data_IF_793472476222
#
_entry.id   IF_793472476222
#
_cell.length_a   1.000
_cell.length_b   1.000
_cell.length_c   1.000
_cell.angle_alpha   90.00
_cell.angle_beta   90.00
_cell.angle_gamma   90.00
#
_symmetry.space_group_name_H-M   'P 1'
#
loop_
_entity.id
_entity.type
_entity.pdbx_description
1 polymer ?
#
# COMPACT_ATOMS: atom_id res chain seq x y z
N UNK A 1 -37.29 13.46 2.32
CA UNK A 1 -36.56 13.87 1.28
C UNK A 1 -35.08 14.23 1.74
N UNK A 2 -35.01 14.84 3.23
CA UNK A 2 -33.57 15.49 2.90
C UNK A 2 -32.59 14.33 3.33
N UNK A 3 -32.99 13.26 4.41
CA UNK A 3 -32.29 12.29 4.83
C UNK A 3 -31.82 11.52 3.84
N UNK A 4 -32.53 11.00 2.38
CA UNK A 4 -31.98 10.42 1.19
C UNK A 4 -30.95 10.96 0.39
N UNK A 5 -31.16 12.29 0.27
CA UNK A 5 -30.03 12.82 -0.43
C UNK A 5 -28.67 13.28 0.36
N UNK A 6 -28.41 13.57 1.47
CA UNK A 6 -27.37 13.23 2.62
C UNK A 6 -26.90 11.94 2.55
N UNK A 7 -27.34 10.84 2.65
CA UNK A 7 -26.79 9.15 2.58
C UNK A 7 -26.28 9.37 1.02
N UNK A 8 -26.85 9.86 -0.14
CA UNK A 8 -26.34 9.62 -1.40
C UNK A 8 -24.83 10.47 -1.03
N UNK A 9 -24.82 11.46 -0.88
CA UNK A 9 -23.66 12.15 -0.51
C UNK A 9 -22.17 11.79 -0.12
N UNK A 10 -22.36 10.84 1.17
CA UNK A 10 -21.34 10.41 2.09
C UNK A 10 -21.07 9.12 1.16
N UNK A 11 -22.20 8.08 0.22
CA UNK A 11 -21.40 6.74 -0.62
C UNK A 11 -20.84 7.29 -1.35
N UNK A 12 -21.20 8.61 -2.26
CA UNK A 12 -20.17 9.41 -3.28
C UNK A 12 -19.01 9.44 -2.77
N UNK A 13 -18.64 9.83 -1.69
CA UNK A 13 -17.70 10.48 -1.22
C UNK A 13 -17.12 9.52 -0.71
N UNK A 14 -17.23 8.24 0.07
CA UNK A 14 -16.76 7.17 0.36
C UNK A 14 -16.01 6.24 -0.94
N UNK A 15 -16.48 6.18 -2.04
CA UNK A 15 -16.82 5.79 -3.16
C UNK A 15 -15.02 6.16 -4.02
N UNK A 16 -15.76 7.15 -3.86
CA UNK A 16 -14.88 8.22 -4.45
C UNK A 16 -13.42 8.00 -4.07
N UNK A 17 -13.38 8.34 -2.44
CA UNK A 17 -11.97 8.06 -1.80
C UNK A 17 -11.56 6.60 -1.97
N UNK A 18 -12.09 5.37 -1.59
CA UNK A 18 -11.59 4.53 -2.35
C UNK A 18 -11.47 4.43 -3.76
N UNK A 19 -11.97 4.76 -4.59
CA UNK A 19 -10.87 5.16 -5.75
C UNK A 19 -9.72 5.39 -6.18
N UNK A 20 -9.64 6.57 -5.56
CA UNK A 20 -8.00 7.35 -5.00
C UNK A 20 -7.22 6.97 -4.40
N UNK A 21 -7.80 5.88 -3.44
CA UNK A 21 -7.12 5.33 -2.65
C UNK A 21 -6.32 4.09 -3.33
N UNK A 22 -7.34 2.94 -4.33
CA UNK A 22 -6.91 1.88 -4.80
C UNK A 22 -6.32 2.56 -6.18
N UNK A 23 -6.22 3.51 -6.59
CA UNK A 23 -5.05 4.47 -7.67
C UNK A 23 -3.53 4.32 -7.12
N UNK A 24 -4.32 4.71 -5.83
CA UNK A 24 -2.91 4.84 -5.39
C UNK A 24 -1.84 3.85 -5.25
N UNK A 25 -2.58 2.85 -4.25
CA UNK A 25 -2.05 1.45 -4.64
C UNK A 25 -1.31 0.54 -5.64
N UNK A 26 -2.35 0.91 -7.22
CA UNK A 26 -2.25 0.50 -8.23
C UNK A 26 -0.86 1.49 -8.82
N UNK A 27 -0.61 2.68 -8.56
CA UNK A 27 0.59 3.44 -9.09
C UNK A 27 1.74 2.99 -8.25
N UNK A 28 1.93 2.81 -6.91
CA UNK A 28 2.96 2.06 -6.11
C UNK A 28 3.37 0.65 -6.61
N UNK A 29 2.15 -0.37 -7.00
CA UNK A 29 2.59 -1.07 -7.20
C UNK A 29 3.37 -1.26 -8.41
N UNK A 30 2.94 -0.74 -9.06
CA UNK A 30 3.48 -0.58 -11.00
C UNK A 30 4.75 -0.13 -11.06
N UNK A 31 4.86 0.63 -9.78
CA UNK A 31 6.31 1.44 -10.19
C UNK A 31 7.16 0.66 -9.07
N UNK A 32 6.46 -0.20 -8.07
CA UNK A 32 7.49 -1.40 -7.38
C UNK A 32 8.11 -2.39 -9.05
N UNK A 33 6.92 -3.18 -9.78
CA UNK A 33 7.04 -4.02 -10.72
C UNK A 33 7.96 -3.36 -11.98
N UNK A 34 7.87 -2.05 -11.78
CA UNK A 34 8.65 -1.25 -12.99
C UNK A 34 10.14 -1.24 -12.99
N UNK A 35 10.49 -0.80 -11.59
CA UNK A 35 11.38 -1.30 -10.73
C UNK A 35 12.40 -2.13 -11.12
N UNK A 36 11.69 -3.19 -11.12
CA UNK A 36 12.75 -5.03 -10.63
C UNK A 36 12.41 -5.26 -12.08
N UNK A 37 11.45 -5.32 -12.92
CA UNK A 37 11.58 -5.80 -14.20
C UNK A 37 12.61 -4.75 -14.89
N UNK A 38 12.77 -3.43 -14.78
CA UNK A 38 13.42 -2.83 -15.41
C UNK A 38 15.04 -3.41 -15.20
N UNK A 39 15.78 -3.78 -13.66
CA UNK A 39 17.03 -4.13 -13.24
C UNK A 39 17.01 -5.27 -13.86
N UNK A 40 16.29 -6.44 -14.75
CA UNK A 40 16.39 -7.90 -15.18
C UNK A 40 16.96 -7.43 -17.12
N UNK A 41 16.74 -6.51 -17.06
CA UNK A 41 17.23 -5.46 -18.38
C UNK A 41 19.08 -5.91 -19.22
N UNK A 42 19.20 -6.54 -19.78
CA UNK A 42 20.82 -6.39 -20.32
C UNK A 42 21.28 -5.48 -20.55
N UNK A 43 20.26 -4.33 -21.45
CA UNK A 43 20.52 -3.33 -21.98
C UNK A 43 19.31 -2.66 -20.97
N UNK A 44 20.05 -0.88 -21.79
CA UNK A 44 18.90 0.10 -21.29
C UNK A 44 17.68 -0.12 -22.03
N UNK A 45 17.65 -0.21 -22.92
CA UNK A 45 16.30 -1.12 -23.94
C UNK A 45 15.31 -1.74 -23.45
N UNK A 46 15.98 -2.79 -23.77
CA UNK A 46 15.93 -3.86 -22.63
C UNK A 46 15.11 -3.51 -21.42
N UNK A 47 15.67 -2.98 -20.45
CA UNK A 47 15.00 -2.23 -19.18
C UNK A 47 13.89 -1.65 -19.53
N UNK A 48 13.49 -0.41 -20.36
CA UNK A 48 12.21 0.20 -20.46
C UNK A 48 11.06 -0.86 -20.71
N UNK A 49 11.22 -2.09 -22.19
CA UNK A 49 10.55 -2.73 -22.64
C UNK A 49 9.77 -3.45 -21.35
N UNK A 50 11.12 -4.34 -20.34
CA UNK A 50 10.75 -4.96 -19.43
C UNK A 50 9.67 -4.50 -18.40
N UNK A 51 10.13 -3.02 -17.79
CA UNK A 51 9.57 -2.10 -16.73
C UNK A 51 7.92 -2.25 -17.00
N UNK A 52 8.26 -1.27 -18.30
CA UNK A 52 6.88 -0.93 -18.86
C UNK A 52 5.71 -1.86 -18.85
N UNK A 53 5.85 -3.11 -19.27
CA UNK A 53 5.25 -4.54 -19.66
C UNK A 53 4.69 -5.12 -18.27
N UNK A 54 5.84 -4.86 -17.00
CA UNK A 54 5.21 -5.10 -16.14
C UNK A 54 4.36 -3.80 -15.24
N UNK A 55 4.58 -2.78 -15.65
CA UNK A 55 3.52 -1.58 -14.65
C UNK A 55 2.50 -2.25 -15.89
N UNK A 56 2.25 -2.05 -17.31
CA UNK A 56 0.96 -2.28 -17.81
C UNK A 56 0.16 -3.98 -17.29
N UNK A 57 0.90 -4.90 -17.25
CA UNK A 57 0.42 -5.99 -16.65
C UNK A 57 -0.33 -5.60 -15.15
N UNK A 58 0.60 -5.09 -14.50
CA UNK A 58 -0.03 -4.22 -13.18
C UNK A 58 -2.04 -3.40 -13.14
N UNK A 59 -1.61 -2.78 -14.50
CA UNK A 59 -2.71 -1.62 -15.08
C UNK A 59 -4.50 -3.49 -15.32
N UNK A 60 -3.43 -4.11 -15.97
CA UNK A 60 -4.29 -5.07 -16.53
C UNK A 60 -5.18 -5.73 -15.10
N UNK A 61 -3.95 -6.36 -14.09
CA UNK A 61 -4.30 -6.88 -12.71
C UNK A 61 -5.82 -6.30 -12.48
N UNK A 62 -5.67 -4.93 -12.23
CA UNK A 62 -6.63 -4.45 -11.24
C UNK A 62 -7.50 -4.11 -12.15
N UNK A 63 -8.00 -4.50 -13.46
CA UNK A 63 -9.46 -4.31 -14.01
C UNK A 63 -9.55 -5.67 -14.76
N UNK A 64 -9.36 -6.81 -14.38
CA UNK A 64 -9.47 -8.41 -14.47
C UNK A 64 -10.82 -8.88 -13.47
N UNK A 65 -10.86 -8.19 -12.48
CA UNK A 65 -12.09 -8.54 -11.35
C UNK A 65 -13.48 -7.82 -12.19
N UNK A 66 -13.32 -6.85 -12.86
CA UNK A 66 -13.99 -6.09 -13.77
C UNK A 66 -14.66 -7.43 -15.37
N UNK A 67 -13.56 -7.43 -15.64
CA UNK A 67 -13.97 -8.36 -17.15
C UNK A 67 -13.97 -9.61 -16.50
N UNK A 68 -13.58 -10.48 -15.44
CA UNK A 68 -14.18 -11.89 -15.13
C UNK A 68 -15.48 -11.79 -14.49
N UNK A 69 -15.92 -10.51 -13.94
CA UNK A 69 -17.48 -10.22 -13.51
C UNK A 69 -18.98 -10.19 -14.20
N UNK A 70 -17.77 -9.54 -15.53
CA UNK A 70 -18.87 -9.50 -17.26
C UNK A 70 -19.02 -10.67 -17.62
N UNK A 71 -17.61 -11.52 -17.86
CA UNK A 71 -17.81 -12.47 -18.48
C UNK A 71 -18.89 -13.80 -17.76
N UNK A 72 -18.65 -13.75 -16.67
CA UNK A 72 -19.32 -14.81 -15.86
C UNK A 72 -20.93 -14.36 -15.61
N UNK A 73 -21.26 -12.94 -16.05
CA UNK A 73 -22.72 -12.53 -16.40
C UNK A 73 -23.09 -13.22 -17.77
N UNK A 74 -22.40 -13.05 -18.78
CA UNK A 74 -22.42 -13.60 -19.56
C UNK A 74 -22.66 -15.29 -20.17
N UNK A 75 -21.82 -16.04 -19.28
CA UNK A 75 -21.93 -17.66 -18.66
C UNK A 75 -20.60 -17.94 -20.29
N UNK A 76 -19.65 -17.18 -20.29
CA UNK A 76 -18.44 -17.01 -20.86
C UNK A 76 -17.76 -17.69 -19.91
N UNK A 77 -17.46 -19.24 -19.77
CA UNK A 77 -16.83 -19.77 -18.72
C UNK A 77 -15.46 -20.01 -19.24
N UNK A 78 -14.76 -20.15 -20.21
CA UNK A 78 -13.68 -20.28 -21.12
C UNK A 78 -13.23 -18.32 -20.57
N UNK A 79 -13.74 -17.64 -20.75
CA UNK A 79 -13.40 -16.16 -20.37
C UNK A 79 -13.13 -15.92 -19.04
N UNK A 80 -13.54 -16.59 -18.22
CA UNK A 80 -14.13 -16.73 -16.67
C UNK A 80 -12.25 -16.94 -16.32
N UNK A 81 -12.26 -18.29 -16.51
CA UNK A 81 -11.09 -19.35 -16.21
C UNK A 81 -9.82 -18.44 -16.61
N UNK A 82 -9.89 -18.04 -18.27
CA UNK A 82 -8.70 -17.06 -18.78
C UNK A 82 -7.91 -15.87 -17.83
N UNK A 83 -9.33 -15.09 -16.96
CA UNK A 83 -9.35 -13.77 -16.75
C UNK A 83 -8.87 -14.05 -15.10
N UNK A 84 -9.41 -15.28 -14.33
CA UNK A 84 -9.03 -15.88 -13.10
C UNK A 84 -7.04 -16.19 -13.09
N UNK A 85 -7.01 -17.14 -14.42
CA UNK A 85 -5.51 -17.42 -14.44
C UNK A 85 -4.60 -16.41 -14.60
N UNK A 86 -4.97 -15.37 -15.35
CA UNK A 86 -3.93 -14.15 -15.73
C UNK A 86 -3.79 -13.04 -14.54
N UNK A 87 -4.98 -13.12 -13.67
CA UNK A 87 -4.98 -12.63 -12.48
C UNK A 87 -4.12 -13.01 -11.46
N UNK A 88 -4.40 -14.18 -10.86
CA UNK A 88 -3.43 -14.99 -10.21
C UNK A 88 -1.70 -14.76 -10.70
N UNK A 89 -1.55 -15.23 -11.63
CA UNK A 89 -0.02 -15.21 -12.85
C UNK A 89 0.22 -13.57 -12.25
N UNK A 90 -0.33 -12.73 -12.67
CA UNK A 90 -0.15 -11.59 -12.45
C UNK A 90 0.19 -10.55 -10.97
N UNK A 91 -0.77 -11.51 -10.24
CA UNK A 91 -0.40 -10.79 -8.55
C UNK A 91 0.54 -11.79 -7.77
N UNK A 92 0.78 -13.05 -8.47
CA UNK A 92 2.14 -13.91 -7.65
C UNK A 92 3.55 -12.93 -8.79
N UNK A 93 3.49 -12.54 -9.59
CA UNK A 93 4.09 -11.93 -9.98
C UNK A 93 4.86 -10.52 -9.49
N UNK A 94 3.81 -9.86 -9.46
CA UNK A 94 3.93 -8.53 -8.51
C UNK A 94 4.04 -8.76 -6.98
N UNK A 95 3.41 -9.87 -6.33
CA UNK A 95 3.91 -9.87 -5.19
C UNK A 95 5.57 -10.66 -4.91
N UNK A 96 6.30 -10.78 -5.87
CA UNK A 96 7.11 -11.33 -5.61
C UNK A 96 7.95 -10.01 -5.78
N UNK A 97 8.12 -9.08 -6.66
CA UNK A 97 8.46 -7.75 -6.66
C UNK A 97 8.03 -6.90 -5.63
N UNK A 98 7.58 -6.96 -5.10
CA UNK A 98 6.84 -6.24 -3.59
C UNK A 98 7.91 -6.83 -2.65
N UNK A 99 8.06 -7.95 -2.36
CA UNK A 99 8.69 -9.04 -1.11
C UNK A 99 10.08 -8.62 -1.74
N UNK A 100 10.47 -8.76 -3.10
CA UNK A 100 12.17 -8.45 -3.28
C UNK A 100 12.57 -6.85 -3.22
N UNK A 101 11.33 -6.16 -3.08
CA UNK A 101 11.52 -4.55 -2.67
C UNK A 101 11.65 -4.50 -1.51
N UNK A 102 10.97 -5.19 -0.76
CA UNK A 102 10.69 -4.95 0.93
C UNK A 102 11.94 -5.46 1.86
N UNK A 103 12.20 -6.90 1.21
CA UNK A 103 13.31 -7.44 1.60
C UNK A 103 15.10 -6.59 1.41
N UNK A 104 14.57 -5.83 0.30
CA UNK A 104 16.18 -5.12 0.02
C UNK A 104 16.48 -4.19 0.49
N UNK A 105 15.38 -3.10 0.83
CA UNK A 105 15.00 -2.19 2.24
C UNK A 105 15.25 -2.49 3.27
N UNK A 106 15.28 -3.59 3.78
CA UNK A 106 15.42 -4.48 5.33
C UNK A 106 17.02 -4.66 5.39
N UNK A 107 17.57 -5.28 4.17
CA UNK A 107 18.98 -5.51 4.04
C UNK A 107 19.92 -3.95 3.84
N UNK A 108 19.25 -3.24 3.65
CA UNK A 108 20.33 -2.36 3.68
C UNK A 108 20.02 -1.79 4.72
N UNK A 109 18.86 -1.43 5.36
CA UNK A 109 19.21 -1.17 6.48
C UNK A 109 19.72 -1.99 7.48
N UNK A 110 19.78 -3.06 7.69
CA UNK A 110 20.52 -3.99 8.60
C UNK A 110 22.09 -3.75 8.14
N UNK A 111 22.27 -3.90 6.73
CA UNK A 111 23.67 -3.55 6.44
C UNK A 111 24.43 -2.36 7.08
N UNK A 112 23.37 -1.06 7.10
CA UNK A 112 24.13 0.19 7.78
C UNK A 112 23.85 0.09 9.47
N UNK A 113 23.24 -0.78 10.05
CA UNK A 113 23.40 -1.24 11.42
C UNK A 113 24.30 -1.94 11.53
N UNK A 114 24.55 -2.93 10.69
CA UNK A 114 25.89 -3.88 10.73
C UNK A 114 27.16 -2.90 10.56
N UNK A 115 27.27 -2.35 9.94
CA UNK A 115 28.61 -1.16 9.44
C UNK A 115 28.53 -0.40 10.68
N UNK A 116 27.64 -0.05 11.48
CA UNK A 116 27.78 1.10 12.76
C UNK A 116 28.33 0.14 13.65
N UNK A 117 27.61 -0.86 14.30
CA UNK A 117 28.05 -1.76 14.90
C UNK A 117 29.61 -2.18 14.98
N UNK A 118 30.00 -2.40 14.28
CA UNK A 118 31.41 -2.93 13.52
C UNK A 118 32.60 -1.73 13.88
N UNK A 119 31.81 -0.58 13.18
CA UNK A 119 33.16 0.50 13.33
C UNK A 119 32.73 1.42 15.18
N UNK A 120 31.58 1.01 15.55
CA UNK A 120 31.60 1.03 17.42
C UNK A 120 32.47 0.17 18.07
N UNK A 121 32.74 -0.78 17.59
CA UNK A 121 33.37 -1.99 18.37
C UNK A 121 34.99 -1.85 17.82
N UNK A 122 35.21 -1.32 16.34
CA UNK A 122 36.58 -0.96 15.98
C UNK A 122 37.20 0.33 16.94
N UNK A 123 36.14 1.16 17.48
CA UNK A 123 36.46 2.42 18.31
C UNK A 123 36.62 2.06 19.45
N UNK A 124 35.72 1.16 20.54
CA UNK A 124 35.95 0.70 21.63
C UNK A 124 37.41 0.14 21.97
N UNK A 125 37.92 -0.76 20.84
CA UNK A 125 39.30 -1.19 20.86
C UNK A 125 40.13 -0.44 20.76
N UNK A 126 40.41 0.34 19.79
CA UNK A 126 41.37 1.89 20.02
C UNK A 126 40.89 2.68 21.05
N UNK A 127 40.30 2.75 21.80
CA UNK A 127 39.81 3.32 23.07
C UNK A 127 40.25 2.58 24.33
N UNK A 128 40.42 1.50 24.14
CA UNK A 128 41.01 0.23 25.66
C UNK A 128 42.65 0.78 25.15
N UNK A 129 43.18 0.68 23.69
CA UNK A 129 44.22 0.78 23.35
C UNK A 129 45.33 1.89 23.58
N UNK A 130 44.10 3.05 23.53
CA UNK A 130 45.27 4.55 24.27
C UNK A 130 45.24 4.63 25.38
N UNK A 131 44.14 3.87 26.15
CA UNK A 131 44.17 3.40 28.08
C UNK A 131 44.86 2.88 28.24
N UNK A 132 45.12 2.14 27.60
CA UNK A 132 46.56 0.76 28.41
C UNK A 132 47.65 1.61 27.86
N UNK A 133 48.06 2.09 26.63
CA UNK A 133 49.22 2.74 26.66
C UNK A 133 49.45 3.97 27.67
N UNK A 134 48.77 5.17 27.57
CA UNK A 134 48.57 6.38 28.88
C UNK A 134 48.54 5.94 30.39
N UNK A 135 48.19 4.18 30.60
CA UNK A 135 48.02 3.88 32.13
C UNK A 135 49.78 3.22 31.93
N UNK A 136 50.60 3.16 30.76
CA UNK A 136 52.15 2.83 30.83
C UNK A 136 53.14 4.05 30.78
N UNK A 137 52.33 4.82 30.15
CA UNK A 137 53.39 6.46 30.40
C UNK A 137 53.56 6.78 31.72
N UNK A 138 52.12 6.79 32.46
CA UNK A 138 51.88 7.14 33.49
C UNK A 138 51.40 9.03 33.58
N UNK A 139 51.95 9.89 35.02
CA UNK A 139 51.14 10.52 35.29
C UNK A 139 52.27 11.22 34.89
N UNK A 140 52.31 12.29 33.43
CA UNK A 140 53.36 13.03 33.35
C UNK A 140 53.24 14.65 33.52
N UNK A 141 54.20 15.61 33.57
CA UNK A 141 54.12 17.11 33.93
C UNK A 141 53.61 17.37 32.52
N UNK A 142 53.17 19.00 32.38
CA UNK A 142 53.13 19.84 31.62
C UNK A 142 53.70 20.36 30.72
N UNK A 143 53.75 19.91 29.66
CA UNK A 143 54.77 20.40 28.27
C UNK A 143 55.60 21.52 28.43
N UNK A 144 54.85 22.81 29.17
CA UNK A 144 55.21 24.22 29.32
C UNK A 144 55.92 23.89 30.59
N UNK A 145 55.89 22.88 31.25
CA UNK A 145 56.49 23.21 32.82
C UNK A 145 57.78 22.71 32.29
N UNK A 146 57.96 21.71 31.92
CA UNK A 146 59.41 21.05 31.25
C UNK A 146 60.16 21.89 30.66
N UNK A 147 59.08 22.50 29.56
CA UNK A 147 60.24 23.54 28.35
C UNK A 147 60.53 24.54 29.24
N UNK A 148 59.57 25.53 30.22
CA UNK A 148 59.94 26.58 31.12
C UNK A 148 61.19 26.24 32.04
N UNK A 149 61.54 24.61 32.43
CA UNK A 149 62.57 23.74 33.38
C UNK A 149 63.76 23.70 32.54
N UNK A 150 63.47 23.51 31.35
CA UNK A 150 64.85 23.27 30.23
C UNK A 150 65.53 24.69 29.92
N UNK A 151 64.72 25.49 29.84
CA UNK A 151 65.16 27.08 29.51
C UNK A 151 66.17 27.20 30.60
N UNK A 152 65.76 27.41 31.60
CA UNK A 152 66.26 27.45 33.27
C UNK A 152 67.15 27.14 33.25
N UNK A 153 67.26 25.44 32.53
CA UNK A 153 68.76 25.19 32.40
C UNK A 153 69.70 25.66 31.75
N UNK A 154 68.91 26.08 30.55
CA UNK A 154 70.14 26.63 29.30
C UNK A 154 70.59 28.28 30.07
N UNK A 155 69.69 28.89 31.08
CA UNK A 155 70.02 30.23 31.33
C UNK A 155 71.03 30.33 32.56
N UNK A 156 71.50 29.32 32.84
CA UNK A 156 72.01 29.13 34.39
C UNK A 156 73.38 29.54 33.73
N UNK A 157 73.73 30.43 34.70
CA UNK A 157 75.21 31.04 34.66
C UNK A 157 76.43 30.36 34.76
N UNK A 158 77.30 30.10 34.13
CA UNK A 158 78.33 29.25 33.90
C UNK A 158 79.48 30.61 33.77
N UNK A 159 80.10 31.19 34.49
CA UNK A 159 81.09 32.24 34.27
C UNK A 159 80.83 33.34 33.95
N UNK A 160 81.19 33.56 32.58
CA UNK A 160 80.70 35.11 32.13
C UNK A 160 79.71 34.64 30.74
N UNK A 161 79.37 33.13 30.75
CA UNK A 161 78.50 32.70 29.75
C UNK A 161 77.46 32.01 30.09
N UNK A 162 75.82 31.42 29.64
CA UNK A 162 75.40 30.97 29.65
C UNK A 162 75.40 29.40 29.41
N UNK A 163 75.41 28.44 30.43
CA UNK A 163 75.12 27.00 29.52
C UNK A 163 74.96 26.88 28.54
N UNK A 164 73.80 27.56 27.88
CA UNK A 164 73.00 27.34 26.82
C UNK A 164 74.16 27.46 25.62
N UNK A 165 74.62 28.52 25.35
CA UNK A 165 75.93 29.87 25.09
C UNK A 165 77.27 28.74 24.83
N UNK A 166 77.14 28.05 26.56
CA UNK A 166 78.69 27.51 26.16
C UNK A 166 78.88 26.34 25.57
N UNK A 167 77.58 24.95 25.71
CA UNK A 167 77.58 24.02 25.36
C UNK A 167 77.20 23.59 24.01
N UNK A 168 76.24 24.87 23.40
CA UNK A 168 75.68 24.58 22.31
C UNK A 168 74.39 24.25 22.48
N UNK A 169 73.13 24.47 22.97
CA UNK A 169 72.46 23.97 23.72
C UNK A 169 72.72 21.96 24.09
N UNK A 170 73.73 21.70 25.03
CA UNK A 170 74.39 21.04 24.91
C UNK A 170 74.48 19.79 23.98
N UNK A 171 74.85 20.07 22.35
CA UNK A 171 75.19 19.46 21.71
C UNK A 171 76.84 19.03 21.61
N UNK A 172 77.24 19.79 22.28
CA UNK A 172 78.94 19.76 22.44
C UNK A 172 79.01 19.40 24.13
N UNK A 173 79.88 18.29 24.01
CA UNK A 173 79.88 17.70 25.52
C UNK A 173 81.55 18.38 25.79
N UNK A 174 80.90 19.91 26.95
CA UNK A 174 81.84 20.34 27.09
C UNK A 174 82.20 19.78 29.06
N UNK A 175 83.28 19.76 29.29
CA UNK A 175 83.31 19.34 31.06
C UNK A 175 82.98 20.18 32.08
N UNK A 176 82.67 21.58 31.67
CA UNK A 176 81.77 22.49 32.72
C UNK A 176 80.46 22.47 32.46
N UNK A 177 80.02 22.27 31.53
CA UNK A 177 78.41 21.96 31.39
C UNK A 177 77.72 20.44 31.71
N UNK A 178 78.65 19.49 32.36
CA UNK A 178 77.97 17.82 31.78
C UNK A 178 76.87 17.82 33.00
N UNK A 179 77.10 18.14 34.25
CA UNK A 179 75.78 18.31 35.29
C UNK A 179 74.66 19.00 34.41
N UNK A 180 74.53 19.96 33.98
CA UNK A 180 73.77 20.72 33.29
C UNK A 180 73.15 20.04 32.26
N UNK A 181 73.97 19.58 31.52
CA UNK A 181 73.66 18.44 30.16
C UNK A 181 73.39 17.55 30.43
N UNK A 182 73.45 16.67 31.57
CA UNK A 182 72.87 15.51 31.72
C UNK A 182 71.24 15.88 32.41
N UNK A 183 71.01 16.99 33.38
CA UNK A 183 70.00 17.50 33.63
C UNK A 183 68.73 17.69 32.73
N UNK A 184 69.51 18.59 31.38
CA UNK A 184 69.04 18.64 30.01
C UNK A 184 68.26 17.53 29.20
N UNK A 185 69.65 16.28 29.18
CA UNK A 185 69.02 15.28 28.63
C UNK A 185 67.55 15.03 29.13
N UNK A 186 67.61 14.40 30.36
CA UNK A 186 66.53 13.89 32.02
C UNK A 186 65.26 14.77 31.21
N UNK A 187 65.69 15.76 31.29
CA UNK A 187 64.16 16.77 30.86
C UNK A 187 63.50 16.85 28.99
N UNK A 188 64.37 16.79 28.83
CA UNK A 188 64.17 16.08 26.73
C UNK A 188 63.46 14.77 27.15
N UNK A 189 64.18 13.64 27.36
CA UNK A 189 63.27 12.72 27.57
C UNK A 189 62.02 12.96 28.53
N UNK A 190 61.88 13.52 29.38
CA UNK A 190 60.69 13.67 30.12
C UNK A 190 59.54 14.43 28.97
N UNK A 191 60.10 15.89 28.21
CA UNK A 191 59.21 15.84 27.52
C UNK A 191 58.36 15.12 26.42
N UNK A 192 59.74 14.26 25.87
CA UNK A 192 59.18 13.41 24.59
C UNK A 192 58.09 12.42 25.31
N UNK A 193 57.98 12.55 26.11
CA UNK A 193 56.92 11.72 26.86
C UNK A 193 55.63 12.20 27.21
N UNK A 194 55.89 13.40 27.65
CA UNK A 194 54.46 14.67 28.20
C UNK A 194 53.91 14.78 26.44
N UNK A 195 54.99 14.62 25.97
CA UNK A 195 54.22 15.48 24.22
C UNK A 195 53.45 14.07 24.03
N UNK A 196 54.19 12.91 24.04
CA UNK A 196 52.89 11.19 23.39
C UNK A 196 52.23 11.40 24.05
N UNK A 197 52.11 11.52 25.52
CA UNK A 197 50.67 11.39 26.24
C UNK A 197 49.83 12.55 26.00
N UNK A 198 50.27 13.58 25.78
CA UNK A 198 49.36 14.68 24.94
C UNK A 198 48.63 14.75 23.54
N UNK A 199 49.43 13.84 22.63
CA UNK A 199 48.88 13.31 21.71
C UNK A 199 47.99 12.11 21.92
N UNK A 200 48.19 11.08 22.54
CA UNK A 200 47.12 10.29 22.70
C UNK A 200 46.17 10.55 23.35
N UNK A 201 46.20 11.78 24.63
CA UNK A 201 44.80 12.35 25.14
C UNK A 201 43.78 13.23 24.14
N UNK A 202 44.66 13.76 23.17
CA UNK A 202 44.10 14.08 21.93
C UNK A 202 43.24 13.26 21.23
N UNK A 203 43.59 12.24 20.68
CA UNK A 203 43.07 10.77 20.20
C UNK A 203 42.24 10.04 20.72
N UNK A 204 42.05 10.26 22.37
CA UNK A 204 41.14 9.58 23.05
C UNK A 204 40.13 10.48 23.19
N UNK A 205 40.23 11.57 23.11
CA UNK A 205 39.18 12.60 23.16
C UNK A 205 38.23 12.96 21.52
N UNK A 206 39.09 12.82 20.57
CA UNK A 206 38.36 12.49 19.11
C UNK A 206 37.54 11.08 19.07
N UNK A 207 38.28 10.08 20.01
CA UNK A 207 37.46 8.54 19.41
C UNK A 207 36.42 7.91 20.18
N UNK A 208 36.50 8.74 21.60
CA UNK A 208 34.98 9.28 22.47
C UNK A 208 33.98 9.90 21.64
N UNK A 209 34.57 11.23 21.01
CA UNK A 209 33.82 12.45 20.47
C UNK A 209 33.00 11.06 19.51
N UNK A 210 33.80 10.48 18.72
CA UNK A 210 33.20 9.54 17.55
C UNK A 210 31.96 8.64 17.93
N UNK A 211 32.45 8.30 19.17
CA UNK A 211 31.52 6.97 19.82
C UNK A 211 30.05 7.66 20.33
N UNK A 212 30.30 8.86 20.70
CA UNK A 212 29.50 9.71 21.51
C UNK A 212 28.29 9.86 20.16
N UNK A 213 29.01 10.06 19.19
CA UNK A 213 28.43 10.64 17.76
C UNK A 213 27.58 9.36 17.24
N UNK A 214 28.31 8.11 17.07
CA UNK A 214 27.91 6.82 16.42
C UNK A 214 26.43 6.30 17.36
N UNK A 215 26.74 6.32 19.13
CA UNK A 215 25.57 6.24 20.03
C UNK A 215 24.14 6.85 19.60
N UNK A 216 24.20 8.39 19.25
CA UNK A 216 22.86 8.98 19.01
C UNK A 216 22.43 8.73 17.49
N UNK A 217 23.22 8.37 16.77
CA UNK A 217 22.47 7.46 15.58
C UNK A 217 21.88 6.54 15.18
N UNK A 218 21.86 5.89 16.66
CA UNK A 218 21.12 4.54 16.73
C UNK A 218 22.21 3.38 16.73
N UNK A 219 23.89 3.43 17.05
CA UNK A 219 24.76 2.22 16.75
C UNK A 219 24.63 1.78 18.14
N UNK A 220 23.35 1.76 19.03
CA UNK A 220 22.68 0.82 20.47
C UNK A 220 22.58 -0.20 19.81
N UNK A 221 23.11 -1.26 20.73
CA UNK A 221 22.93 -2.80 20.25
C UNK A 221 21.56 -3.18 20.45
N UNK A 222 20.79 -2.88 19.88
CA UNK A 222 19.52 -3.59 19.70
C UNK A 222 18.88 -3.57 18.51
N UNK A 223 18.65 -5.31 18.47
CA UNK A 223 18.22 -5.63 17.24
C UNK A 223 17.17 -4.73 16.60
N UNK A 224 16.55 -5.00 15.53
CA UNK A 224 15.26 -3.98 14.94
C UNK A 224 14.34 -4.13 15.92
N UNK A 225 14.45 -3.36 16.26
CA UNK A 225 12.69 -2.83 17.41
C UNK A 225 11.54 -3.54 17.20
N UNK A 226 11.02 -3.07 15.53
CA UNK A 226 10.09 -4.26 15.51
C UNK A 226 9.87 -5.53 15.55
N UNK A 227 10.72 -6.03 14.72
CA UNK A 227 11.17 -7.94 15.17
C UNK A 227 11.06 -8.06 16.73
N UNK A 228 11.78 -7.00 17.68
CA UNK A 228 12.29 -7.40 18.97
C UNK A 228 10.48 -7.55 19.52
N UNK A 229 9.80 -6.18 19.39
CA UNK A 229 8.30 -6.22 19.69
C UNK A 229 7.63 -7.61 19.45
N UNK A 230 7.51 -7.82 18.11
CA UNK A 230 7.06 -8.75 17.63
C UNK A 230 7.02 -10.37 18.00
N UNK A 231 8.59 -10.53 18.02
CA UNK A 231 9.06 -11.78 18.93
C UNK A 231 8.53 -11.47 20.02
N UNK A 232 8.58 -10.50 21.08
CA UNK A 232 8.02 -10.48 22.61
C UNK A 232 6.41 -10.68 22.61
N UNK A 233 5.72 -10.29 21.65
CA UNK A 233 3.98 -10.54 21.42
C UNK A 233 4.10 -12.19 21.32
N UNK A 234 4.82 -12.68 20.40
CA UNK A 234 4.49 -13.75 19.93
C UNK A 234 5.00 -14.92 21.13
N UNK A 235 5.79 -14.43 21.80
CA UNK A 235 6.37 -15.30 23.03
C UNK A 235 5.30 -15.41 23.82
N UNK A 236 4.36 -14.24 24.76
CA UNK A 236 3.55 -13.80 25.08
C UNK A 236 2.24 -14.82 24.70
N UNK A 237 1.89 -14.69 23.59
CA UNK A 237 0.78 -15.75 23.24
C UNK A 237 1.34 -17.53 23.12
N UNK A 238 2.24 -17.70 23.51
CA UNK A 238 2.94 -19.16 23.54
C UNK A 238 3.83 -19.51 22.17
N UNK A 239 3.97 -18.46 21.44
CA UNK A 239 4.07 -18.91 20.15
C UNK A 239 5.51 -18.82 20.02
N UNK A 240 6.44 -20.22 19.79
CA UNK A 240 8.01 -19.75 19.84
C UNK A 240 7.97 -19.90 18.08
N UNK A 241 8.75 -18.53 17.76
CA UNK A 241 8.76 -18.11 16.99
C UNK A 241 10.57 -17.16 16.57
N UNK A 242 11.02 -17.89 15.25
CA UNK A 242 12.16 -17.55 15.38
C UNK A 242 12.31 -16.17 14.87
N UNK A 243 13.02 -15.06 14.26
CA UNK A 243 13.57 -13.88 14.17
C UNK A 243 13.10 -13.68 12.44
N UNK A 244 13.83 -14.68 12.28
CA UNK A 244 13.71 -14.89 10.12
C UNK A 244 12.35 -15.65 10.03
N UNK A 245 11.33 -16.21 11.14
CA UNK A 245 9.97 -15.95 10.79
C UNK A 245 9.16 -15.27 10.48
N UNK A 246 9.27 -14.27 11.71
CA UNK A 246 8.45 -13.04 11.78
C UNK A 246 8.98 -12.30 10.64
N UNK A 247 10.11 -11.78 10.45
CA UNK A 247 10.68 -10.88 8.91
C UNK A 247 9.92 -11.57 7.73
N UNK A 248 10.00 -12.79 7.45
CA UNK A 248 9.20 -13.32 6.28
C UNK A 248 7.86 -12.97 6.41
N UNK A 249 7.21 -12.88 7.75
CA UNK A 249 5.91 -12.98 7.92
C UNK A 249 5.15 -11.29 7.48
N UNK A 250 6.16 -10.61 7.97
CA UNK A 250 5.62 -8.97 7.89
C UNK A 250 5.91 -9.16 5.58
N UNK A 251 7.20 -9.65 5.52
CA UNK A 251 7.06 -9.55 4.28
C UNK A 251 6.01 -9.65 3.53
N UNK A 252 5.68 -10.87 3.75
CA UNK A 252 4.32 -11.78 3.04
C UNK A 252 3.21 -11.06 3.66
N UNK A 253 2.78 -10.05 4.53
CA UNK A 253 1.73 -9.55 4.96
C UNK A 253 2.09 -8.08 4.51
N UNK A 254 2.89 -7.17 4.04
CA UNK A 254 3.02 -5.87 3.42
C UNK A 254 2.79 -6.51 1.92
N UNK A 255 3.61 -7.46 1.14
CA UNK A 255 3.06 -8.13 -0.03
C UNK A 255 2.08 -8.28 -0.26
N UNK A 256 1.22 -9.30 0.50
CA UNK A 256 -0.46 -9.09 0.58
C UNK A 256 -1.20 -7.54 0.57
N UNK A 257 -1.29 -7.03 1.10
CA UNK A 257 -1.84 -5.50 1.08
C UNK A 257 -1.36 -4.95 0.42
N UNK A 258 -0.11 -4.76 -1.08
CA UNK A 258 0.08 -4.02 -2.11
C UNK A 258 -0.92 -5.02 -3.09
N UNK A 259 -0.81 -5.84 -3.07
CA UNK A 259 -1.43 -7.34 -3.95
C UNK A 259 -2.69 -7.35 -4.00
N UNK A 260 -3.55 -7.23 -3.12
CA UNK A 260 -4.88 -7.63 -2.86
C UNK A 260 -4.96 -5.64 -2.76
N UNK A 261 -4.79 -5.24 -2.64
CA UNK A 261 -4.68 -3.47 -2.21
C UNK A 261 -5.12 -2.88 -3.99
N UNK A 262 -3.89 -2.89 -4.67
CA UNK A 262 -4.00 -2.91 -5.74
C UNK A 262 -5.00 -3.32 -7.04
N UNK A 263 -4.95 -4.68 -6.81
CA UNK A 263 -5.98 -6.22 -7.77
C UNK A 263 -7.44 -6.00 -7.43
N UNK A 264 -7.79 -6.00 -6.42
CA UNK A 264 -9.13 -5.58 -5.88
C UNK A 264 -9.78 -4.54 -5.27
N UNK A 265 -8.90 -3.63 -5.08
CA UNK A 265 -9.56 -2.11 -4.40
C UNK A 265 -10.08 -1.86 -5.13
N UNK A 266 -10.23 -1.13 -6.43
CA UNK A 266 -11.34 -0.55 -7.82
C UNK A 266 -12.21 -1.57 -7.61
N UNK A 267 -12.56 -2.79 -7.80
CA UNK A 267 -13.61 -3.81 -7.31
C UNK A 267 -14.26 -3.30 -6.62
N UNK A 268 -13.94 -3.27 -4.91
CA UNK A 268 -14.42 -3.60 -3.81
C UNK A 268 -15.10 -2.06 -3.62
N UNK A 269 -14.52 -1.20 -4.11
CA UNK A 269 -14.58 0.52 -3.84
C UNK A 269 -15.72 0.50 -5.08
N UNK A 270 -15.90 -0.19 -5.93
CA UNK A 270 -17.13 0.69 -6.87
C UNK A 270 -18.62 -0.59 -6.57
N UNK A 271 -18.55 -1.28 -5.28
CA UNK A 271 -19.74 -1.91 -4.79
C UNK A 271 -20.81 -1.10 -5.23
N UNK A 272 -20.91 0.08 -4.16
CA UNK A 272 -21.80 0.45 -3.45
C UNK A 272 -22.82 1.24 -5.14
N UNK A 273 -21.83 1.53 -6.04
CA UNK A 273 -22.25 1.69 -7.02
C UNK A 273 -22.98 0.99 -8.41
N UNK A 274 -22.89 -0.62 -7.84
CA UNK A 274 -23.06 -1.48 -8.83
C UNK A 274 -24.39 -1.86 -8.61
N UNK A 275 -25.12 -1.38 -6.99
CA UNK A 275 -25.87 -1.33 -6.60
C UNK A 275 -27.17 -0.83 -6.96
N UNK A 276 -27.06 0.36 -7.43
CA UNK A 276 -27.98 1.24 -7.54
C UNK A 276 -28.21 1.02 -9.31
N UNK A 277 -27.82 0.54 -10.35
CA UNK A 277 -27.72 -0.13 -11.44
C UNK A 277 -28.52 -1.14 -11.99
N UNK A 278 -28.83 -1.83 -10.85
CA UNK A 278 -29.01 -3.07 -10.96
C UNK A 278 -30.86 -3.76 -10.62
N UNK A 279 -31.26 -2.44 -10.74
CA UNK A 279 -32.75 -2.42 -10.39
C UNK A 279 -33.73 -2.04 -11.05
N UNK A 280 -33.03 -1.72 -12.23
CA UNK A 280 -33.52 -1.07 -13.67
C UNK A 280 -33.04 -1.35 -14.89
N UNK A 281 -32.67 -2.72 -15.40
CA UNK A 281 -32.35 -2.21 -17.04
C UNK A 281 -32.48 -3.59 -17.65
N UNK A 282 -34.20 -4.26 -17.53
CA UNK A 282 -34.92 -4.66 -19.18
C UNK A 282 -35.49 -3.91 -19.08
N UNK A 283 -35.35 -2.17 -20.47
CA UNK A 283 -36.33 -2.23 -21.38
C UNK A 283 -35.43 -1.17 -22.48
N UNK A 284 -34.82 -1.24 -23.46
CA UNK A 284 -34.73 0.26 -24.16
C UNK A 284 -35.67 0.56 -24.81
N UNK A 285 -36.22 1.38 -23.95
CA UNK A 285 -37.48 2.27 -24.49
C UNK A 285 -37.38 3.53 -23.79
N UNK A 286 -37.67 4.73 -24.56
CA UNK A 286 -37.86 5.95 -24.75
C UNK A 286 -38.16 6.82 -23.15
N UNK A 287 -37.46 7.29 -22.31
CA UNK A 287 -38.09 9.10 -21.90
C UNK A 287 -39.42 8.64 -21.36
N UNK A 288 -39.34 8.67 -19.72
CA UNK A 288 -40.70 9.43 -19.05
C UNK A 288 -40.90 8.37 -18.04
N UNK A 289 -40.74 8.97 -16.52
CA UNK A 289 -41.82 8.56 -15.49
C UNK A 289 -41.80 6.95 -14.91
N UNK A 290 -40.57 6.92 -14.41
CA UNK A 290 -40.62 5.66 -13.89
C UNK A 290 -40.05 6.04 -11.85
N UNK A 291 -40.08 7.36 -11.53
CA UNK A 291 -39.89 7.20 -10.04
C UNK A 291 -41.28 6.96 -9.32
N UNK A 292 -42.35 7.26 -9.82
CA UNK A 292 -43.49 6.84 -8.80
C UNK A 292 -43.98 5.40 -8.79
N UNK A 293 -43.42 4.32 -9.45
CA UNK A 293 -43.61 3.04 -9.36
C UNK A 293 -43.10 2.48 -8.31
N UNK A 294 -41.83 2.68 -8.00
CA UNK A 294 -41.39 1.34 -6.44
C UNK A 294 -41.96 1.96 -5.54
N UNK A 295 -42.56 3.21 -5.36
CA UNK A 295 -43.10 3.44 -3.92
C UNK A 295 -44.46 2.67 -3.61
N UNK A 296 -45.09 2.61 -4.70
CA UNK A 296 -45.85 1.81 -4.61
C UNK A 296 -46.69 0.78 -4.50
N UNK A 297 -45.01 -0.16 -5.20
CA UNK A 297 -44.79 -1.27 -4.96
C UNK A 297 -44.73 -1.72 -3.54
N UNK A 298 -44.30 -1.21 -3.05
CA UNK A 298 -43.56 -1.51 -1.38
C UNK A 298 -45.24 -1.50 -0.29
N UNK A 299 -46.36 -0.66 -0.92
CA UNK A 299 -47.39 -0.51 0.11
C UNK A 299 -48.96 -0.75 -0.35
N UNK A 300 -48.54 -1.90 -1.45
CA UNK A 300 -49.36 -2.94 -1.99
C UNK A 300 -49.63 -3.99 -1.14
N UNK A 301 -51.05 -4.16 -0.75
CA UNK A 301 -51.66 -5.04 0.13
C UNK A 301 -51.65 -6.81 -0.77
N UNK A 302 -51.74 -6.88 -2.14
CA UNK A 302 -52.44 -7.87 -2.75
C UNK A 302 -51.38 -7.98 -4.58
N UNK A 303 -51.02 -8.86 -4.73
CA UNK A 303 -50.41 -8.70 -6.10
C UNK A 303 -51.95 -9.09 -7.03
N UNK A 304 -51.79 -8.07 -8.27
CA UNK A 304 -53.13 -7.93 -9.11
C UNK A 304 -52.98 -9.24 -10.17
N UNK A 305 -54.27 -9.54 -10.11
CA UNK A 305 -54.59 -10.88 -10.87
C UNK A 305 -54.90 -10.76 -12.72
N UNK A 306 -54.35 -11.38 -13.11
CA UNK A 306 -54.15 -11.40 -14.64
C UNK A 306 -55.55 -11.80 -15.26
N UNK A 307 -56.00 -12.88 -14.10
CA UNK A 307 -57.09 -13.87 -14.97
C UNK A 307 -58.56 -12.29 -14.85
N UNK A 308 -58.75 -11.82 -13.67
CA UNK A 308 -59.48 -10.88 -12.84
C UNK A 308 -59.42 -9.49 -13.99
N UNK A 309 -58.16 -9.12 -14.51
CA UNK A 309 -57.73 -8.37 -15.34
C UNK A 309 -58.56 -8.54 -16.76
N UNK A 310 -58.17 -9.47 -17.24
CA UNK A 310 -58.46 -10.32 -18.93
C UNK A 310 -60.18 -10.16 -18.50
N UNK A 311 -60.72 -10.09 -17.83
CA UNK A 311 -62.28 -10.30 -17.46
C UNK A 311 -62.79 -8.89 -17.48
N UNK A 312 -62.35 -7.96 -16.63
CA UNK A 312 -62.98 -6.71 -16.52
C UNK A 312 -62.37 -5.73 -17.37
N UNK A 313 -61.58 -5.85 -18.22
CA UNK A 313 -60.72 -4.72 -19.04
C UNK A 313 -60.87 -5.15 -20.71
N UNK A 314 -60.86 -6.44 -20.95
CA UNK A 314 -60.40 -7.00 -22.30
C UNK A 314 -61.84 -7.28 -22.47
N UNK A 315 -62.44 -7.16 -24.49
CA UNK A 315 -63.19 -7.26 -24.61
C UNK A 315 -62.96 -7.92 -25.76
N UNK A 316 -63.59 -8.63 -26.77
CA UNK A 316 -63.28 -9.27 -27.80
C UNK A 316 -63.48 -7.87 -28.78
N UNK A 317 -63.07 -7.76 -29.79
CA UNK A 317 -63.58 -6.98 -31.33
C UNK A 317 -63.13 -7.51 -32.51
N UNK A 318 -63.83 -8.39 -33.53
CA UNK A 318 -63.40 -8.36 -35.35
C UNK A 318 -62.96 -7.76 -35.59
N UNK A 319 -61.42 -8.08 -36.47
CA UNK A 319 -60.88 -7.63 -37.28
C UNK A 319 -59.84 -5.79 -35.91
N UNK A 320 -60.10 -5.76 -35.25
CA UNK A 320 -58.91 -5.19 -34.23
C UNK A 320 -57.72 -5.61 -34.76
N UNK A 321 -56.69 -4.21 -34.64
CA UNK A 321 -55.29 -4.45 -35.43
C UNK A 321 -54.38 -5.15 -34.45
N UNK A 322 -55.14 -5.20 -33.17
CA UNK A 322 -54.59 -6.30 -31.94
C UNK A 322 -53.37 -4.87 -30.99
N UNK A 323 -53.43 -6.13 -29.87
CA UNK A 323 -52.42 -4.84 -28.91
C UNK A 323 -51.24 -5.56 -28.77
N UNK A 324 -50.10 -4.91 -28.63
CA UNK A 324 -48.51 -5.38 -27.99
C UNK A 324 -48.55 -6.10 -27.03
N UNK A 325 -47.91 -7.05 -26.62
CA UNK A 325 -47.59 -7.37 -25.38
C UNK A 325 -47.40 -6.33 -24.16
N UNK A 326 -46.78 -4.99 -24.99
CA UNK A 326 -45.90 -4.41 -23.61
C UNK A 326 -47.26 -3.42 -23.90
N UNK A 327 -48.36 -2.85 -24.93
CA UNK A 327 -49.54 -2.14 -24.81
C UNK A 327 -50.34 -2.94 -23.64
N UNK A 328 -50.35 -4.14 -23.57
CA UNK A 328 -51.06 -5.12 -22.72
C UNK A 328 -50.70 -5.36 -21.15
N UNK A 329 -49.55 -5.23 -21.22
CA UNK A 329 -49.01 -5.07 -19.78
C UNK A 329 -49.32 -3.26 -19.52
N UNK A 330 -48.89 -2.47 -19.57
CA UNK A 330 -49.32 -1.25 -19.79
C UNK A 330 -50.72 -0.79 -18.86
N UNK A 331 -51.70 -1.42 -19.65
CA UNK A 331 -52.85 -1.12 -19.21
C UNK A 331 -53.59 -2.31 -18.03
N UNK A 332 -52.72 -3.50 -17.83
CA UNK A 332 -52.79 -4.32 -16.14
C UNK A 332 -52.29 -3.46 -15.05
N UNK A 333 -50.84 -3.09 -15.59
CA UNK A 333 -50.09 -2.09 -14.58
C UNK A 333 -51.20 -0.42 -14.18
N UNK A 334 -52.01 -0.03 -14.86
CA UNK A 334 -52.69 0.87 -15.21
C UNK A 334 -53.90 0.15 -14.10
N UNK A 335 -54.79 -0.39 -14.34
CA UNK A 335 -55.85 -1.43 -14.26
C UNK A 335 -54.99 -1.65 -12.06
N UNK A 336 -53.80 -2.22 -11.96
CA UNK A 336 -53.43 -3.01 -11.03
C UNK A 336 -53.62 -1.64 -9.66
N UNK A 337 -52.79 -0.33 -10.40
CA UNK A 337 -52.90 1.03 -9.69
C UNK A 337 -54.45 1.61 -9.31
N UNK A 338 -55.34 1.35 -10.05
CA UNK A 338 -56.80 1.63 -9.70
C UNK A 338 -57.23 1.17 -8.40
N UNK A 339 -56.83 -0.21 -8.45
CA UNK A 339 -56.96 -1.22 -6.93
C UNK A 339 -56.24 -1.25 -5.91
N UNK A 340 -55.25 -0.75 -5.81
CA UNK A 340 -54.05 -0.69 -4.65
C UNK A 340 -53.54 -1.91 -4.97
N UNK A 341 -53.32 -2.03 -5.70
CA UNK A 341 -52.18 -3.63 -6.25
C UNK A 341 -51.28 -3.61 -6.76
N UNK A 342 -50.12 -4.35 -6.54
CA UNK A 342 -48.69 -4.37 -6.91
C UNK A 342 -48.53 -5.07 -8.59
N UNK A 343 -48.66 -4.43 -9.43
CA UNK A 343 -48.32 -5.35 -11.00
C UNK A 343 -47.11 -6.21 -10.82
N UNK A 344 -47.41 -7.33 -11.62
CA UNK A 344 -46.49 -8.45 -11.89
C UNK A 344 -45.27 -8.02 -13.13
N UNK A 345 -44.20 -8.23 -12.56
CA UNK A 345 -43.45 -7.72 -13.78
C UNK A 345 -43.45 -8.48 -15.39
N UNK A 346 -43.35 -7.65 -16.15
CA UNK A 346 -43.52 -7.87 -17.68
C UNK A 346 -43.96 -9.47 -17.57
N UNK A 347 -42.42 -9.72 -17.61
CA UNK A 347 -42.40 -11.21 -18.32
C UNK A 347 -43.39 -12.51 -17.33
N UNK A 348 -43.48 -12.57 -16.31
CA UNK A 348 -44.37 -13.15 -15.30
C UNK A 348 -46.04 -12.58 -15.65
N UNK A 349 -46.51 -11.86 -15.91
CA UNK A 349 -47.48 -10.88 -16.59
C UNK A 349 -48.34 -11.59 -18.19
N UNK A 350 -46.86 -11.94 -18.74
CA UNK A 350 -46.97 -12.86 -20.31
C UNK A 350 -47.24 -14.13 -20.48
N UNK A 351 -46.42 -14.61 -18.85
CA UNK A 351 -46.10 -16.22 -18.98
C UNK A 351 -47.20 -16.44 -17.97
N UNK A 352 -48.37 -15.51 -16.85
CA UNK A 352 -49.68 -15.78 -16.44
C UNK A 352 -50.76 -15.47 -17.29
N UNK A 353 -50.22 -15.12 -18.41
CA UNK A 353 -51.28 -14.38 -19.49
C UNK A 353 -52.05 -15.69 -20.62
N UNK A 354 -50.92 -16.12 -20.80
CA UNK A 354 -50.92 -17.13 -22.23
C UNK A 354 -52.06 -18.42 -21.97
N UNK A 355 -52.18 -18.68 -20.91
CA UNK A 355 -53.52 -19.40 -20.50
C UNK A 355 -54.73 -19.00 -20.93
N UNK A 356 -54.87 -18.14 -20.14
CA UNK A 356 -56.27 -16.92 -21.17
C UNK A 356 -56.08 -16.92 -22.31
N UNK A 357 -55.01 -16.41 -23.44
CA UNK A 357 -54.89 -16.45 -24.39
C UNK A 357 -55.79 -17.80 -25.05
N UNK A 358 -55.09 -18.98 -24.53
CA UNK A 358 -55.44 -19.75 -25.15
C UNK A 358 -57.14 -20.35 -24.99
N UNK A 359 -57.70 -20.48 -23.38
CA UNK A 359 -59.24 -20.19 -23.00
C UNK A 359 -59.65 -19.01 -23.80
N UNK A 360 -59.57 -18.04 -24.20
CA UNK A 360 -59.97 -17.12 -25.07
C UNK A 360 -60.25 -17.58 -26.67
N UNK A 361 -59.31 -18.44 -26.65
CA UNK A 361 -58.78 -18.83 -28.30
C UNK A 361 -58.33 -17.80 -29.12
N UNK A 362 -57.88 -16.48 -28.57
CA UNK A 362 -57.24 -15.61 -29.01
C UNK A 362 -55.62 -15.86 -29.84
N UNK A 363 -55.83 -15.27 -31.72
CA UNK A 363 -54.38 -15.39 -32.04
C UNK A 363 -53.86 -14.44 -31.69
N UNK A 364 -52.53 -14.99 -31.30
CA UNK A 364 -51.75 -14.50 -31.45
C UNK A 364 -50.40 -13.77 -32.70
N UNK A 365 -50.37 -12.92 -33.31
CA UNK A 365 -48.76 -12.69 -33.94
C UNK A 365 -47.47 -12.24 -33.60
N UNK A 366 -46.82 -13.20 -33.65
CA UNK A 366 -45.36 -12.35 -33.73
C UNK A 366 -44.45 -11.98 -34.78
N UNK A 367 -44.04 -10.72 -34.94
CA UNK A 367 -42.92 -9.89 -35.48
C UNK A 367 -42.02 -9.65 -35.31
N UNK A 368 -40.54 -10.31 -35.48
CA UNK A 368 -39.71 -9.78 -34.66
C UNK A 368 -39.83 -10.28 -33.14
N UNK A 369 -39.30 -9.13 -32.40
CA UNK A 369 -39.61 -9.32 -30.65
C UNK A 369 -40.62 -8.91 -29.83
N UNK A 370 -41.55 -8.32 -30.96
CA UNK A 370 -43.28 -8.03 -30.36
C UNK A 370 -44.04 -9.36 -30.62
N UNK A 371 -44.70 -9.58 -29.69
CA UNK A 371 -45.85 -10.24 -29.65
C UNK A 371 -47.25 -9.11 -29.89
N UNK A 372 -48.00 -9.60 -30.36
CA UNK A 372 -49.87 -9.07 -30.68
C UNK A 372 -50.42 -10.41 -30.74
N UNK A 373 -51.34 -9.75 -29.65
CA UNK A 373 -52.78 -10.20 -28.98
C UNK A 373 -53.79 -9.61 -30.32
N UNK A 374 -54.11 -10.15 -31.08
CA UNK A 374 -55.44 -10.60 -32.31
C UNK A 374 -56.70 -10.82 -31.74
N UNK A 375 -57.77 -9.80 -31.88
CA UNK A 375 -59.27 -10.11 -31.86
C UNK A 375 -59.77 -9.41 -30.44
N UNK A 376 -58.70 -8.88 -29.39
CA UNK A 376 -59.46 -8.19 -28.36
C UNK A 376 -58.87 -6.88 -28.50
N UNK A 377 -59.77 -5.64 -27.35
CA UNK A 377 -59.47 -4.42 -27.40
C UNK A 377 -59.60 -4.36 -26.20
N UNK A 378 -59.56 -2.60 -25.15
CA UNK A 378 -59.80 -2.58 -23.99
C UNK A 378 -61.03 -2.00 -24.30
N UNK A 379 -61.92 -3.10 -22.81
CA UNK A 379 -63.52 -2.53 -22.62
C UNK A 379 -63.59 -0.75 -22.25
N UNK A 380 -64.11 -0.29 -23.06
CA UNK A 380 -64.99 1.21 -22.70
C UNK A 380 -65.51 0.94 -21.33
N UNK A 381 -64.89 1.71 -20.59
CA UNK A 381 -65.33 2.29 -18.70
C UNK A 381 -66.56 2.50 -18.84
N UNK A 382 -67.75 1.51 -18.93
CA UNK A 382 -69.28 1.45 -19.16
C UNK A 382 -69.53 0.09 -19.47
N UNK A 383 -68.77 -0.68 -19.92
CA UNK A 383 -69.53 -1.53 -20.94
C UNK A 383 -69.90 -3.31 -19.64
N UNK A 384 -69.42 -3.41 -18.75
CA UNK A 384 -68.72 -4.74 -18.02
C UNK A 384 -69.82 -4.28 -16.92
N UNK A 385 -71.49 -4.19 -17.53
CA UNK A 385 -72.29 -4.77 -16.39
C UNK A 385 -73.98 -5.16 -17.56
N UNK A 386 -73.64 -6.35 -18.25
CA UNK A 386 -74.82 -6.83 -18.59
C UNK A 386 -74.69 -7.91 -18.99
#
# INVERSE_FOLDING_TARGET
MRATTENKLITNALVLGGILLSLGLIAVSAALNFRMAYRMGGTELDGWVYGSGAAIADGLKALLPFFVWWAWRKREWLAVGAGVVLFVVFTAYSFTAGMGYVAKLRAFSEGVRASAVETRAGLRDEESRIEARLEKLGVQRGEEEISAELEAVFARVLGKTTVGAYSENCTLARNWSRHSCARAAELRQELARAMEAAELEGRLHDVRGELRGLGSRGAGDVADPQLVALEGMAQELGLHTDRNRVRLALLVLVGLLFELGSGLGLYVSTVPWRGEGSAGVTGNGRGGETEPMLQYVADAKRLGDVEEFALECLAPEIGSKGLTSTAMFQEYAKWCRGRNEAPLVESEFVLRFEPVIEACNLKVRQRGANVMYMGVKRADAGAAAT
#
